data_IF_370125139171
#
_entry.id   IF_370125139171
#
_cell.length_a   1.000
_cell.length_b   1.000
_cell.length_c   1.000
_cell.angle_alpha   90.00
_cell.angle_beta   90.00
_cell.angle_gamma   90.00
#
_symmetry.space_group_name_H-M   'P 1'
#
loop_
_entity.id
_entity.type
_entity.pdbx_description
1 polymer ?
#
# COMPACT_ATOMS: atom_id res chain seq x y z
N UNK A 1 1.61 33.19 3.40
CA UNK A 1 1.68 32.80 1.95
C UNK A 1 1.84 31.12 1.71
N UNK A 2 0.98 30.41 2.67
CA UNK A 2 1.10 29.33 2.87
C UNK A 2 1.73 28.24 2.09
N UNK A 3 2.30 27.25 2.53
CA UNK A 3 2.75 26.02 2.10
C UNK A 3 2.29 25.42 1.07
N UNK A 4 3.11 24.66 -0.06
CA UNK A 4 2.43 24.12 -1.02
C UNK A 4 2.02 22.26 -0.62
N UNK A 5 0.56 22.09 0.38
CA UNK A 5 0.30 21.05 0.54
C UNK A 5 -0.47 20.28 -0.78
N UNK A 6 0.73 19.39 -1.55
CA UNK A 6 -0.14 17.92 -1.73
C UNK A 6 1.47 17.26 -2.41
N UNK A 7 2.37 16.93 -1.49
CA UNK A 7 3.15 15.40 -1.80
C UNK A 7 2.61 14.79 -2.56
N UNK A 8 2.90 14.60 -3.96
CA UNK A 8 2.43 13.40 -4.63
C UNK A 8 2.70 12.17 -3.50
N UNK A 9 1.63 11.27 -2.91
CA UNK A 9 1.37 10.04 -2.46
C UNK A 9 2.28 9.29 -3.32
N UNK A 10 3.02 8.46 -2.65
CA UNK A 10 4.86 8.05 -3.31
C UNK A 10 4.36 7.12 -4.14
N UNK A 11 3.97 7.24 -5.61
CA UNK A 11 3.72 5.98 -6.50
C UNK A 11 5.21 5.75 -6.53
N UNK A 12 5.28 4.53 -5.74
CA UNK A 12 6.77 3.72 -5.89
C UNK A 12 6.39 3.06 -7.22
N UNK A 13 7.17 4.11 -8.19
CA UNK A 13 7.77 3.52 -9.62
C UNK A 13 8.20 2.10 -9.80
N UNK A 14 7.32 1.84 -9.61
CA UNK A 14 7.36 -0.23 -9.74
C UNK A 14 7.74 -0.37 -11.05
N UNK A 15 8.98 -0.10 -11.49
CA UNK A 15 9.05 -0.48 -13.26
C UNK A 15 8.47 -1.49 -13.89
N UNK A 16 8.33 -2.40 -13.11
CA UNK A 16 7.83 -4.03 -13.58
C UNK A 16 6.69 -4.65 -12.74
N UNK A 17 5.75 -4.06 -12.53
CA UNK A 17 4.82 -4.04 -11.83
C UNK A 17 3.05 -4.43 -12.44
N UNK A 18 3.08 -5.25 -12.79
CA UNK A 18 1.73 -5.45 -13.71
C UNK A 18 0.23 -5.90 -12.83
N UNK A 19 -0.69 -4.46 -12.77
CA UNK A 19 -1.67 -5.08 -11.90
C UNK A 19 -2.55 -5.97 -12.19
N UNK A 20 -2.86 -6.86 -11.38
CA UNK A 20 -3.56 -8.07 -11.69
C UNK A 20 -4.89 -8.04 -11.43
N UNK A 21 -5.46 -7.44 -10.20
CA UNK A 21 -6.73 -6.65 -9.56
C UNK A 21 -6.64 -6.01 -8.36
N UNK A 22 -7.90 -5.17 -8.51
CA UNK A 22 -8.19 -4.20 -7.56
C UNK A 22 -9.45 -4.50 -6.99
N UNK A 23 -9.16 -4.59 -5.47
CA UNK A 23 -10.67 -4.74 -5.06
C UNK A 23 -10.79 -3.24 -3.78
N UNK A 24 -11.74 -3.30 -3.02
CA UNK A 24 -12.05 -2.86 -1.70
C UNK A 24 -11.20 -2.83 -0.64
N UNK A 25 -10.14 -3.69 -0.54
CA UNK A 25 -9.10 -3.44 0.59
C UNK A 25 -7.65 -3.22 -0.03
N UNK A 26 -7.24 -4.03 -1.44
CA UNK A 26 -6.10 -3.72 -1.59
C UNK A 26 -6.05 -3.78 -3.17
N UNK A 27 -4.99 -3.16 -4.12
CA UNK A 27 -4.87 -3.44 -5.07
C UNK A 27 -3.42 -5.15 -5.07
N UNK A 28 -3.83 -6.08 -6.03
CA UNK A 28 -2.68 -6.74 -6.01
C UNK A 28 -1.96 -6.80 -7.91
N UNK A 29 -0.77 -6.88 -7.31
CA UNK A 29 0.48 -6.60 -8.38
C UNK A 29 1.34 -7.64 -8.36
N UNK A 30 1.30 -8.36 -9.60
CA UNK A 30 2.52 -9.44 -10.06
C UNK A 30 3.98 -8.57 -10.24
N UNK A 31 5.12 -8.79 -9.42
CA UNK A 31 6.96 -8.32 -9.68
C UNK A 31 7.45 -9.15 -10.03
N UNK A 32 8.80 -8.80 -10.36
CA UNK A 32 10.03 -9.78 -9.73
C UNK A 32 10.38 -9.73 -8.59
N UNK A 33 10.47 -10.09 -7.66
CA UNK A 33 10.92 -10.28 -6.33
C UNK A 33 11.98 -11.22 -6.13
N UNK A 34 13.26 -10.53 -5.89
CA UNK A 34 14.59 -11.64 -5.60
C UNK A 34 14.72 -12.53 -6.47
N UNK A 35 14.52 -11.75 -7.96
CA UNK A 35 14.61 -12.90 -8.85
C UNK A 35 13.47 -13.97 -9.49
N UNK A 36 12.44 -13.75 -8.53
CA UNK A 36 11.17 -14.93 -8.82
C UNK A 36 10.07 -13.92 -8.92
N UNK A 37 9.14 -14.92 -9.31
CA UNK A 37 7.68 -13.79 -9.75
C UNK A 37 6.92 -14.27 -8.00
N UNK A 38 6.58 -12.90 -8.10
CA UNK A 38 6.16 -12.56 -6.59
C UNK A 38 4.35 -11.51 -6.91
N UNK A 39 4.01 -12.06 -5.86
CA UNK A 39 2.23 -11.31 -5.44
C UNK A 39 2.78 -10.15 -4.90
N UNK A 40 2.54 -8.61 -5.03
CA UNK A 40 2.62 -7.21 -4.35
C UNK A 40 1.12 -7.20 -3.89
N UNK A 41 0.83 -7.19 -2.73
CA UNK A 41 -0.56 -6.35 -1.77
C UNK A 41 -0.13 -5.15 -1.54
N UNK A 42 -0.54 -4.52 -1.98
CA UNK A 42 -0.93 -2.37 -1.32
C UNK A 42 -2.36 -2.81 -0.68
N UNK A 43 -2.05 -2.63 0.70
CA UNK A 43 -3.67 -1.91 0.84
C UNK A 43 -3.59 -0.33 1.43
N UNK A 44 -4.78 -0.08 1.14
CA UNK A 44 -5.04 1.41 1.29
C UNK A 44 -5.58 1.64 2.83
N UNK A 45 -5.20 2.96 3.31
CA UNK A 45 -5.84 2.92 4.83
C UNK A 45 -7.10 3.55 4.22
N UNK A 46 -8.34 3.15 4.58
CA UNK A 46 -9.84 3.20 4.50
C UNK A 46 -9.61 5.08 5.24
N UNK A 47 -10.39 5.76 4.96
CA UNK A 47 -10.70 7.34 5.55
C UNK A 47 -11.40 7.07 6.82
N UNK A 48 -12.23 6.33 7.11
CA UNK A 48 -12.97 5.66 7.58
C UNK A 48 -11.79 5.90 9.60
N UNK A 49 -11.12 5.51 9.07
CA UNK A 49 -10.35 4.40 10.59
C UNK A 49 -9.52 5.64 10.79
N UNK A 50 -9.65 5.81 12.17
CA UNK A 50 -8.73 6.18 13.18
C UNK A 50 -7.04 5.91 13.32
N UNK A 51 -6.22 7.02 12.92
CA UNK A 51 -5.07 6.97 12.36
C UNK A 51 -4.26 6.17 13.55
N UNK A 52 -4.48 5.92 14.41
CA UNK A 52 -3.26 5.54 15.76
C UNK A 52 -4.38 4.35 16.13
N UNK A 53 -5.28 3.96 15.66
CA UNK A 53 -6.26 2.87 16.09
C UNK A 53 -5.39 1.63 14.72
N UNK A 54 -5.83 2.27 14.00
CA UNK A 54 -5.33 1.37 12.95
C UNK A 54 -3.37 0.85 12.43
N UNK A 55 -2.76 1.59 12.99
CA UNK A 55 -1.36 1.38 13.56
C UNK A 55 -1.36 0.29 14.55
N UNK A 56 -2.21 0.22 15.59
CA UNK A 56 -1.96 -0.58 16.61
C UNK A 56 -2.32 -1.73 16.01
N UNK A 57 -3.53 -2.10 15.34
CA UNK A 57 -4.22 -3.01 14.76
C UNK A 57 -3.23 -3.64 13.34
N UNK A 58 -2.61 -3.08 12.86
CA UNK A 58 -1.55 -3.16 11.60
C UNK A 58 -0.25 -4.07 12.37
N UNK A 59 0.03 -3.40 13.63
CA UNK A 59 1.20 -3.80 14.75
C UNK A 59 0.84 -5.20 15.15
N UNK A 60 -0.21 -5.54 15.59
CA UNK A 60 -0.65 -6.57 16.20
C UNK A 60 -1.02 -7.54 15.24
N UNK A 61 -1.85 -7.27 14.00
CA UNK A 61 -1.54 -8.19 13.09
C UNK A 61 -0.01 -8.54 12.44
N UNK A 62 0.67 -7.89 12.52
CA UNK A 62 2.22 -8.94 12.31
C UNK A 62 3.15 -9.60 13.32
N UNK A 63 2.68 -10.00 14.64
CA UNK A 63 2.94 -10.05 15.46
C UNK A 63 2.02 -11.69 15.57
N UNK A 64 0.90 -12.13 14.69
CA UNK A 64 0.48 -13.55 15.15
C UNK A 64 1.12 -14.30 14.30
#
# INVERSE_FOLDING_TARGET
MDVPASAPDAEAEFLDCRLISQGAEAKLWQTPFLGRQAVLKQRFSKKYRHPTLDTKLTNTRLKQ
#
